data_IF_746190496183
#
_entry.id   IF_746190496183
#
_cell.length_a   1.000
_cell.length_b   1.000
_cell.length_c   1.000
_cell.angle_alpha   90.00
_cell.angle_beta   90.00
_cell.angle_gamma   90.00
#
_symmetry.space_group_name_H-M   'P 1'
#
loop_
_entity.id
_entity.type
_entity.pdbx_description
1 polymer ?
#
# COMPACT_ATOMS: atom_id res chain seq x y z
N UNK A 1 8.91 -3.85 41.56
CA UNK A 1 9.50 -2.64 40.53
C UNK A 1 8.57 -2.94 38.91
N UNK A 2 8.10 -3.98 38.43
CA UNK A 2 7.57 -4.32 37.14
C UNK A 2 5.92 -2.84 37.45
N UNK A 3 5.80 -2.80 38.10
CA UNK A 3 4.18 -1.92 38.15
C UNK A 3 4.36 -0.57 38.02
N UNK A 4 5.77 0.10 38.31
CA UNK A 4 6.35 1.20 38.17
C UNK A 4 6.54 1.76 37.02
N UNK A 5 7.76 1.00 36.17
CA UNK A 5 7.66 1.15 34.82
C UNK A 5 6.19 1.44 33.72
N UNK A 6 5.56 0.44 33.85
CA UNK A 6 4.45 0.91 32.96
C UNK A 6 3.61 1.86 33.44
N UNK A 7 3.21 2.09 34.57
CA UNK A 7 2.94 3.31 35.20
C UNK A 7 3.59 4.81 34.39
N UNK A 8 5.40 4.90 34.13
CA UNK A 8 5.57 5.84 33.70
C UNK A 8 5.54 5.40 32.34
N UNK A 9 5.69 4.70 31.51
CA UNK A 9 5.53 4.67 29.59
C UNK A 9 3.85 4.65 29.49
N UNK A 10 2.92 4.26 30.20
CA UNK A 10 1.80 4.74 30.37
C UNK A 10 1.57 6.02 30.12
N UNK A 11 1.78 6.92 31.07
CA UNK A 11 1.69 8.22 31.23
C UNK A 11 2.72 9.02 29.99
N UNK A 12 3.85 8.46 29.81
CA UNK A 12 4.77 9.42 28.33
C UNK A 12 3.96 9.18 27.31
N UNK A 13 3.41 7.66 27.47
CA UNK A 13 2.34 7.23 26.16
C UNK A 13 0.99 8.58 26.18
N UNK A 14 0.80 9.04 27.56
CA UNK A 14 -0.38 9.88 27.22
C UNK A 14 0.04 11.21 26.91
N UNK A 15 1.33 11.52 27.33
CA UNK A 15 1.63 13.28 27.03
C UNK A 15 1.78 13.37 25.42
N UNK A 16 2.26 12.37 24.81
CA UNK A 16 2.35 12.70 23.15
C UNK A 16 1.91 11.78 22.18
N UNK A 17 0.89 13.13 21.77
CA UNK A 17 -0.47 12.87 20.75
C UNK A 17 -0.11 11.82 19.62
N UNK A 18 1.56 12.45 19.14
CA UNK A 18 2.19 12.33 18.07
C UNK A 18 2.78 10.16 18.32
N UNK A 19 3.04 10.48 19.26
CA UNK A 19 3.96 9.13 19.68
C UNK A 19 2.56 8.12 19.64
N UNK A 20 1.34 8.23 20.46
CA UNK A 20 0.67 7.55 20.20
C UNK A 20 -0.44 7.05 19.14
N UNK A 21 -0.39 8.19 18.24
CA UNK A 21 -0.42 7.75 16.50
C UNK A 21 0.56 6.83 15.60
N UNK A 22 1.85 7.05 16.42
CA UNK A 22 2.56 6.37 15.69
C UNK A 22 2.59 4.38 15.95
N UNK A 23 2.22 4.47 17.44
CA UNK A 23 2.15 2.96 18.05
C UNK A 23 0.90 2.40 17.41
N UNK A 24 -0.71 3.05 17.61
CA UNK A 24 -1.72 2.44 16.85
C UNK A 24 -1.05 2.24 15.60
N UNK A 25 -0.72 3.54 14.86
CA UNK A 25 -0.52 2.71 13.28
C UNK A 25 0.48 1.75 12.72
N UNK A 26 1.38 1.79 13.38
CA UNK A 26 2.49 0.81 13.44
C UNK A 26 1.40 -0.33 13.22
N UNK A 27 1.26 -0.77 14.93
CA UNK A 27 0.40 -2.15 15.13
C UNK A 27 -0.95 -2.34 14.25
N UNK A 28 -1.58 -1.28 13.98
CA UNK A 28 -2.64 -1.47 12.82
C UNK A 28 -1.89 -1.77 11.28
N UNK A 29 -1.15 -1.07 11.37
CA UNK A 29 -0.50 -1.21 9.96
C UNK A 29 0.48 -2.54 9.67
N UNK A 30 1.33 -3.02 10.40
CA UNK A 30 1.34 -4.19 10.78
C UNK A 30 0.61 -5.93 10.39
N UNK A 31 -0.64 -5.18 11.60
CA UNK A 31 -1.54 -6.17 11.67
C UNK A 31 -2.02 -6.67 10.02
N UNK A 32 -2.31 -5.59 10.01
CA UNK A 32 -2.84 -5.65 8.11
C UNK A 32 -2.25 -5.71 7.19
N UNK A 33 -0.72 -5.46 7.38
CA UNK A 33 0.11 -5.96 6.29
C UNK A 33 0.31 -7.88 6.46
N UNK A 34 -0.09 -8.60 7.84
CA UNK A 34 0.08 -9.65 7.85
C UNK A 34 -1.20 -10.50 7.15
N UNK A 35 -2.36 -10.06 7.74
CA UNK A 35 -3.70 -10.06 7.20
C UNK A 35 -3.78 -10.35 5.82
N UNK A 36 -3.53 -9.64 4.92
CA UNK A 36 -3.24 -8.89 3.33
C UNK A 36 -2.08 -8.91 2.64
N UNK A 37 -1.00 -9.14 3.40
CA UNK A 37 0.40 -10.39 2.49
C UNK A 37 0.20 -11.03 1.25
N UNK A 38 -0.91 -11.89 1.54
CA UNK A 38 -1.49 -13.11 -0.15
C UNK A 38 -1.86 -12.52 -0.36
N UNK A 39 -2.52 -11.36 -0.32
CA UNK A 39 -3.15 -10.50 -1.73
C UNK A 39 -2.17 -9.57 -2.93
N UNK A 40 -1.21 -8.95 -1.45
CA UNK A 40 0.30 -8.32 -1.77
C UNK A 40 0.94 -9.48 -3.07
N UNK A 41 1.21 -10.35 -2.13
CA UNK A 41 2.26 -11.41 -3.24
C UNK A 41 1.68 -11.50 -4.28
N UNK A 42 0.45 -12.50 -4.67
CA UNK A 42 -0.62 -12.60 -5.83
C UNK A 42 -0.49 -11.75 -7.01
N UNK A 43 -0.74 -10.42 -6.07
CA UNK A 43 -0.73 -8.88 -7.17
C UNK A 43 0.67 -9.25 -7.60
N UNK A 44 1.86 -8.96 -6.98
CA UNK A 44 3.15 -8.86 -7.53
C UNK A 44 3.52 -9.54 -8.45
N UNK A 45 3.23 -11.01 -8.18
CA UNK A 45 3.55 -12.05 -9.40
C UNK A 45 2.97 -11.99 -10.56
N UNK A 46 0.99 -11.83 -10.50
CA UNK A 46 0.49 -11.22 -11.68
C UNK A 46 1.07 -10.04 -12.41
N UNK A 47 1.46 -8.87 -11.67
CA UNK A 47 2.34 -7.99 -12.48
C UNK A 47 3.59 -8.31 -13.07
N UNK A 48 4.52 -9.58 -12.61
CA UNK A 48 5.79 -9.56 -12.90
C UNK A 48 5.79 -10.39 -14.65
N UNK A 49 6.49 -9.21 -15.54
CA UNK A 49 6.86 -9.29 -16.63
C UNK A 49 7.53 -10.99 -17.13
N UNK A 50 8.27 -11.49 -16.35
CA UNK A 50 8.40 -12.78 -16.68
C UNK A 50 7.91 -14.09 -16.71
N UNK A 51 6.49 -13.80 -16.00
CA UNK A 51 5.25 -15.13 -16.26
C UNK A 51 5.09 -15.26 -17.70
N UNK A 52 5.26 -14.10 -18.56
CA UNK A 52 4.72 -14.40 -20.06
C UNK A 52 6.09 -15.14 -20.71
N UNK A 53 7.51 -15.14 -20.72
CA UNK A 53 8.27 -15.40 -21.15
C UNK A 53 7.98 -17.33 -20.94
N UNK A 54 7.56 -17.65 -19.83
CA UNK A 54 7.21 -19.04 -19.85
C UNK A 54 5.95 -19.76 -20.53
N UNK A 55 4.56 -18.30 -20.33
CA UNK A 55 3.54 -18.48 -20.85
C UNK A 55 3.78 -19.14 -22.65
N UNK A 56 4.35 -18.32 -22.95
CA UNK A 56 4.84 -18.26 -24.94
C UNK A 56 5.81 -19.30 -24.72
N UNK A 57 7.07 -19.49 -24.14
CA UNK A 57 7.81 -20.80 -24.26
C UNK A 57 6.70 -22.36 -24.32
N UNK A 58 5.49 -22.42 -23.40
CA UNK A 58 4.58 -23.68 -23.40
C UNK A 58 3.60 -23.24 -24.45
N UNK A 59 3.30 -22.69 -25.39
CA UNK A 59 2.24 -22.42 -26.39
C UNK A 59 1.03 -22.11 -25.84
N UNK A 60 0.60 -21.29 -24.49
CA UNK A 60 -0.40 -21.58 -23.48
C UNK A 60 -0.57 -19.99 -23.71
N UNK A 61 -1.53 -19.42 -24.59
CA UNK A 61 -2.58 -18.32 -25.01
C UNK A 61 -2.84 -17.86 -23.57
N UNK A 62 -3.04 -18.29 -22.81
CA UNK A 62 -4.20 -17.81 -21.60
C UNK A 62 -2.95 -18.01 -20.54
N UNK A 63 -2.74 -16.41 -20.17
CA UNK A 63 -2.28 -16.04 -19.11
C UNK A 63 -2.86 -16.40 -17.87
N UNK A 64 -2.10 -16.81 -16.62
CA UNK A 64 -2.49 -17.37 -15.51
C UNK A 64 -3.47 -16.64 -14.90
N UNK A 65 -4.43 -16.76 -14.33
CA UNK A 65 -5.26 -15.70 -13.91
C UNK A 65 -5.01 -15.95 -12.24
N UNK A 66 -5.87 -14.92 -11.25
CA UNK A 66 -5.03 -14.72 -9.88
C UNK A 66 -5.33 -16.22 -9.35
N UNK A 67 -6.50 -17.12 -9.89
CA UNK A 67 -6.83 -18.27 -9.06
C UNK A 67 -5.49 -19.38 -9.49
N UNK A 68 -4.99 -19.51 -10.80
CA UNK A 68 -4.20 -20.70 -11.05
C UNK A 68 -2.71 -20.04 -9.93
N UNK A 69 -2.23 -18.65 -10.38
CA UNK A 69 -0.98 -18.19 -9.45
C UNK A 69 -1.40 -18.85 -7.72
N UNK A 70 -2.28 -18.40 -7.32
CA UNK A 70 -2.59 -18.80 -5.76
C UNK A 70 -2.36 -20.29 -5.55
N UNK A 71 -2.88 -21.32 -6.62
CA UNK A 71 -2.72 -22.17 -6.48
C UNK A 71 -1.31 -22.75 -6.54
N UNK A 72 -1.11 -22.35 -7.63
CA UNK A 72 0.67 -22.67 -7.94
C UNK A 72 1.68 -22.43 -7.00
N UNK A 73 1.20 -21.27 -6.35
CA UNK A 73 2.02 -20.89 -5.12
C UNK A 73 1.48 -21.76 -3.68
N UNK A 74 0.65 -22.17 -3.59
CA UNK A 74 0.05 -23.63 -2.56
C UNK A 74 1.17 -24.72 -2.90
N UNK A 75 0.74 -25.18 -4.18
CA UNK A 75 1.87 -26.42 -4.70
C UNK A 75 3.18 -26.26 -4.57
N UNK A 76 3.71 -25.10 -5.10
CA UNK A 76 4.95 -25.20 -5.03
C UNK A 76 5.64 -24.65 -3.74
N UNK A 77 5.34 -23.59 -3.12
CA UNK A 77 5.93 -22.90 -1.95
C UNK A 77 4.94 -23.13 -0.42
N UNK A 78 3.82 -23.76 -0.50
CA UNK A 78 3.16 -24.42 0.58
C UNK A 78 2.30 -23.13 0.82
N UNK A 79 1.51 -23.00 2.28
CA UNK A 79 0.88 -21.74 2.72
C UNK A 79 1.77 -20.91 3.00
N UNK A 80 2.41 -21.22 3.68
CA UNK A 80 3.55 -20.20 4.40
C UNK A 80 4.16 -19.83 3.32
N UNK A 81 3.99 -20.44 2.00
CA UNK A 81 4.41 -18.82 0.52
C UNK A 81 4.16 -17.81 0.62
N UNK A 82 2.61 -17.97 1.01
CA UNK A 82 1.89 -16.78 0.79
C UNK A 82 2.44 -15.43 1.48
N UNK A 83 2.83 -15.74 2.46
CA UNK A 83 3.76 -14.88 3.44
C UNK A 83 5.18 -14.08 3.14
N UNK A 84 5.52 -14.71 1.69
CA UNK A 84 6.61 -13.99 1.26
C UNK A 84 6.80 -12.55 0.99
N UNK A 85 7.83 -12.41 1.72
CA UNK A 85 7.96 -10.63 2.13
C UNK A 85 7.17 -9.72 3.18
N UNK A 86 6.58 -10.67 4.18
CA UNK A 86 6.09 -9.66 5.43
C UNK A 86 7.39 -9.31 6.10
N UNK A 87 8.30 -9.69 6.41
CA UNK A 87 9.61 -8.81 6.50
C UNK A 87 10.15 -8.04 6.05
N UNK A 88 10.49 -7.61 4.65
CA UNK A 88 10.42 -5.95 4.29
C UNK A 88 8.90 -5.49 4.12
N UNK A 89 7.83 -6.13 3.96
CA UNK A 89 6.06 -5.56 4.18
C UNK A 89 6.80 -4.72 5.72
N UNK A 90 6.97 -5.23 7.17
CA UNK A 90 7.07 -4.89 8.00
C UNK A 90 7.89 -3.58 8.46
N UNK A 91 9.37 -3.83 7.76
CA UNK A 91 10.00 -3.43 7.87
C UNK A 91 10.22 -1.56 7.30
N UNK A 92 9.30 -1.76 6.02
CA UNK A 92 8.70 -0.88 5.20
C UNK A 92 7.78 0.24 5.99
N UNK A 93 6.79 -0.81 6.76
CA UNK A 93 5.63 -0.36 7.65
C UNK A 93 5.44 0.95 8.72
N UNK A 94 6.82 -0.16 9.45
CA UNK A 94 6.56 0.84 11.10
C UNK A 94 7.56 2.05 10.73
N UNK A 95 8.51 2.08 10.37
CA UNK A 95 9.76 3.37 9.48
C UNK A 95 8.94 4.14 9.16
N UNK A 96 8.00 3.80 7.74
CA UNK A 96 7.07 4.35 7.29
C UNK A 96 6.34 5.11 7.67
N UNK A 97 5.68 4.97 8.67
CA UNK A 97 4.01 5.74 9.66
C UNK A 97 5.26 6.74 10.34
N UNK A 98 6.15 6.58 10.90
CA UNK A 98 6.73 7.38 11.61
C UNK A 98 7.52 8.42 10.64
N UNK A 99 8.16 8.12 9.58
CA UNK A 99 8.39 9.20 8.86
C UNK A 99 7.35 10.40 7.77
N UNK A 100 6.51 9.47 8.08
CA UNK A 100 4.74 10.13 7.48
C UNK A 100 4.13 11.45 8.63
N UNK A 101 4.29 10.62 9.65
CA UNK A 101 4.05 11.48 10.95
C UNK A 101 4.67 12.89 11.61
N UNK A 102 5.89 12.26 11.35
CA UNK A 102 7.61 13.48 11.83
C UNK A 102 7.42 14.32 10.77
N UNK A 103 7.22 13.90 9.14
CA UNK A 103 6.99 15.09 7.84
C UNK A 103 5.69 15.56 7.94
N UNK A 104 4.75 15.83 8.50
CA UNK A 104 3.74 16.06 8.46
C UNK A 104 3.48 17.15 9.92
N UNK A 105 4.25 16.79 10.76
CA UNK A 105 4.30 17.79 11.81
C UNK A 105 5.02 19.04 11.18
N UNK A 106 6.41 18.24 10.82
CA UNK A 106 7.23 19.16 10.41
C UNK A 106 6.88 20.49 9.44
N UNK A 107 6.42 20.05 8.89
CA UNK A 107 5.63 20.14 7.67
C UNK A 107 4.66 21.19 8.16
N UNK A 108 3.78 21.08 9.05
CA UNK A 108 2.33 21.98 9.78
C UNK A 108 3.56 22.82 11.19
N UNK A 109 4.32 22.38 11.35
CA UNK A 109 5.08 23.98 12.59
C UNK A 109 5.86 24.58 11.32
N UNK A 110 5.94 24.52 10.47
CA UNK A 110 6.54 25.27 9.52
C UNK A 110 5.80 26.76 9.18
N UNK A 111 4.15 25.95 8.92
CA UNK A 111 3.36 26.51 8.11
C UNK A 111 2.50 27.55 9.66
N UNK A 112 3.14 27.70 10.51
CA UNK A 112 2.45 27.91 12.15
C UNK A 112 0.98 27.35 12.39
N UNK A 113 0.48 26.49 11.69
CA UNK A 113 -0.74 25.88 12.14
C UNK A 113 -0.65 24.34 12.72
N UNK A 114 0.29 24.63 13.84
CA UNK A 114 0.00 23.34 14.16
C UNK A 114 -1.03 22.75 14.96
N UNK A 115 -2.27 23.85 15.69
CA UNK A 115 -3.48 24.14 16.02
C UNK A 115 -4.47 24.66 15.57
N UNK A 116 -4.22 24.85 14.21
CA UNK A 116 -5.53 25.81 13.42
C UNK A 116 -5.90 24.41 12.08
N UNK A 117 -7.34 24.66 12.10
CA UNK A 117 -7.51 23.73 10.96
C UNK A 117 -7.38 24.24 10.06
N UNK A 118 -6.64 23.17 9.43
CA UNK A 118 -6.43 22.98 7.67
C UNK A 118 -7.52 23.08 6.43
N UNK A 119 -7.11 24.15 5.54
CA UNK A 119 -8.23 23.81 4.58
C UNK A 119 -8.11 22.39 4.22
N UNK A 120 -8.98 22.07 3.07
CA UNK A 120 -8.65 20.61 3.09
C UNK A 120 -8.06 20.52 1.67
N UNK A 121 -7.48 21.70 0.65
CA UNK A 121 -6.67 21.57 -0.50
C UNK A 121 -5.19 21.60 0.20
N UNK A 122 -5.12 22.51 1.80
CA UNK A 122 -3.75 22.50 2.32
C UNK A 122 -3.17 20.91 3.21
N UNK A 123 -4.32 20.12 3.56
CA UNK A 123 -4.42 19.32 4.32
C UNK A 123 -3.82 17.82 2.92
N UNK A 124 -4.41 18.26 2.12
CA UNK A 124 -3.93 17.17 0.80
C UNK A 124 -2.73 17.70 0.30
N UNK A 125 -1.93 18.92 0.58
CA UNK A 125 -0.97 19.48 -0.18
C UNK A 125 0.16 18.80 1.11
N UNK A 126 -0.08 19.31 1.64
CA UNK A 126 0.72 18.60 3.30
C UNK A 126 0.80 16.50 3.05
N UNK A 127 -0.29 16.18 2.78
CA UNK A 127 -0.47 15.11 2.51
C UNK A 127 0.63 14.28 1.78
N UNK A 128 0.12 15.09 0.71
CA UNK A 128 1.11 14.46 -0.52
C UNK A 128 2.78 14.93 -0.69
N UNK A 129 3.09 16.00 0.33
CA UNK A 129 4.75 16.49 0.44
C UNK A 129 5.33 15.18 1.45
N UNK A 130 4.22 15.27 2.49
CA UNK A 130 4.52 13.96 3.52
C UNK A 130 4.45 12.62 2.96
N UNK A 131 4.32 12.53 2.02
CA UNK A 131 3.86 11.08 1.76
C UNK A 131 5.32 10.99 0.50
N UNK A 132 5.60 11.81 -0.11
CA UNK A 132 6.75 11.85 -1.06
C UNK A 132 7.60 11.63 -0.37
N UNK A 133 7.89 12.44 1.12
CA UNK A 133 9.07 12.29 2.01
C UNK A 133 9.36 10.75 2.30
N UNK A 134 8.18 10.29 3.17
CA UNK A 134 8.55 8.82 3.20
C UNK A 134 8.87 7.94 1.81
N UNK A 135 8.33 7.85 1.10
CA UNK A 135 7.89 7.23 -0.33
C UNK A 135 9.24 7.18 -0.79
N UNK A 136 10.22 8.39 -0.74
CA UNK A 136 11.26 8.37 -0.75
C UNK A 136 12.74 7.78 -0.22
N UNK A 137 12.65 7.98 0.64
CA UNK A 137 13.34 7.33 2.14
C UNK A 137 13.24 5.82 2.59
N UNK A 138 11.79 5.29 1.97
CA UNK A 138 11.26 4.04 2.07
C UNK A 138 11.44 3.02 0.64
N UNK A 139 12.01 4.08 -0.62
CA UNK A 139 12.41 3.24 -1.90
C UNK A 139 12.91 2.33 -2.21
N UNK A 140 14.37 1.67 -1.05
CA UNK A 140 15.40 0.67 -1.08
C UNK A 140 14.63 -0.56 -0.44
N UNK A 141 13.60 -0.28 0.95
CA UNK A 141 12.77 -1.40 1.12
C UNK A 141 11.35 -1.59 0.70
N UNK A 142 10.69 -0.42 -0.42
CA UNK A 142 10.26 -1.24 -1.16
C UNK A 142 10.43 -1.95 -2.54
N UNK A 143 11.28 -1.40 -3.03
CA UNK A 143 12.22 -2.12 -4.20
C UNK A 143 12.67 -3.85 -3.29
N UNK A 144 13.24 -4.12 -2.47
CA UNK A 144 13.80 -5.39 -2.04
C UNK A 144 11.89 -5.79 -1.54
N UNK A 145 10.83 -5.64 -1.14
CA UNK A 145 9.91 -5.95 -0.86
C UNK A 145 9.78 -6.42 -2.06
N UNK A 146 9.43 -5.95 -3.15
CA UNK A 146 8.66 -6.25 -4.23
C UNK A 146 9.35 -7.29 -4.89
N UNK A 147 10.87 -7.82 -4.92
CA UNK A 147 11.68 -8.18 -5.28
C UNK A 147 11.30 -10.09 -4.27
N UNK A 148 11.20 -9.71 -3.32
CA UNK A 148 10.84 -10.64 -2.06
C UNK A 148 9.53 -11.49 -2.75
N UNK A 149 8.83 -10.54 -3.06
CA UNK A 149 7.13 -11.28 -3.57
C UNK A 149 7.27 -11.50 -4.91
N UNK A 150 7.94 -11.54 -5.86
CA UNK A 150 8.05 -12.08 -7.13
C UNK A 150 8.10 -13.35 -7.40
N UNK A 151 9.36 -13.51 -6.26
CA UNK A 151 9.64 -14.77 -6.27
C UNK A 151 10.91 -15.39 -7.15
N UNK A 152 11.48 -14.16 -8.11
CA UNK A 152 12.01 -14.54 -9.09
C UNK A 152 13.96 -13.94 -8.40
N UNK A 153 13.89 -13.43 -7.70
CA UNK A 153 15.20 -13.10 -6.40
C UNK A 153 14.79 -14.27 -5.22
N UNK A 154 16.22 -14.27 -5.12
CA UNK A 154 16.04 -15.44 -3.89
C UNK A 154 17.51 -14.85 -2.84
N UNK A 155 16.77 -14.15 -1.67
CA UNK A 155 17.44 -13.53 -0.85
C UNK A 155 17.46 -13.55 0.50
N UNK A 156 18.26 -14.18 1.79
CA UNK A 156 18.69 -15.02 2.69
C UNK A 156 18.26 -14.15 3.61
N UNK A 157 18.31 -12.55 3.87
CA UNK A 157 18.30 -11.36 4.78
C UNK A 157 17.78 -10.11 4.15
N UNK A 158 17.12 -9.23 4.68
CA UNK A 158 17.10 -7.94 4.31
C UNK A 158 18.64 -7.08 3.82
N UNK A 159 19.54 -7.74 4.77
CA UNK A 159 20.85 -6.96 4.66
C UNK A 159 21.55 -7.62 3.32
N UNK A 160 21.43 -8.83 3.29
CA UNK A 160 21.67 -9.35 2.57
C UNK A 160 21.02 -8.95 1.02
N UNK A 161 19.60 -8.46 1.00
CA UNK A 161 19.52 -8.39 -0.72
C UNK A 161 20.08 -6.76 -0.65
N UNK A 162 20.00 -5.88 0.43
CA UNK A 162 20.45 -4.34 0.53
C UNK A 162 22.18 -4.61 -0.45
N UNK A 163 22.72 -5.58 0.35
CA UNK A 163 24.42 -5.53 -0.19
C UNK A 163 24.08 -6.27 -1.46
N UNK A 164 23.43 -6.94 -2.03
CA UNK A 164 23.61 -7.74 -3.30
C UNK A 164 22.75 -7.08 -4.67
N UNK A 165 21.76 -6.13 -4.06
CA UNK A 165 21.39 -5.23 -5.30
C UNK A 165 21.86 -4.00 -5.49
N UNK A 166 22.96 -3.39 -4.32
CA UNK A 166 23.77 -2.49 -4.20
C UNK A 166 24.98 -3.03 -5.56
N UNK A 167 25.26 -4.01 -5.04
CA UNK A 167 26.96 -4.57 -5.52
C UNK A 167 26.47 -4.97 -7.21
N UNK A 168 25.12 -5.29 -7.68
CA UNK A 168 24.88 -5.95 -9.08
C UNK A 168 24.34 -4.50 -9.81
N UNK A 169 23.44 -3.37 -9.04
CA UNK A 169 23.32 -2.56 -9.85
C UNK A 169 23.21 -1.30 -9.19
N UNK A 170 23.92 -1.22 -8.30
CA UNK A 170 24.48 0.26 -7.43
C UNK A 170 22.68 1.00 -6.91
N UNK A 171 23.53 2.15 -6.98
CA UNK A 171 21.98 2.70 -6.02
C UNK A 171 21.18 2.73 -7.26
N UNK A 172 21.16 3.06 -8.11
CA UNK A 172 19.84 3.35 -9.58
C UNK A 172 18.99 2.00 -9.38
N UNK A 173 19.64 1.02 -9.22
CA UNK A 173 18.76 -0.60 -7.96
C UNK A 173 17.82 -0.32 -7.24
N UNK A 174 18.75 0.51 -6.40
CA UNK A 174 17.83 1.05 -5.33
C UNK A 174 16.44 1.35 -5.05
N UNK A 175 16.50 2.60 -6.17
CA UNK A 175 15.78 3.60 -6.21
C UNK A 175 14.98 3.74 -7.52
N UNK A 176 15.32 2.30 -8.10
CA UNK A 176 14.38 2.20 -9.03
C UNK A 176 12.90 2.13 -8.96
N UNK A 177 11.87 2.50 -10.11
CA UNK A 177 10.74 2.85 -10.09
C UNK A 177 9.98 4.16 -9.36
N UNK A 178 10.94 4.85 -8.17
CA UNK A 178 10.55 6.12 -7.68
C UNK A 178 9.50 6.57 -8.30
N UNK A 179 9.59 6.90 -9.82
CA UNK A 179 8.62 7.91 -10.11
C UNK A 179 7.76 7.17 -10.44
N UNK A 180 7.35 6.34 -11.08
CA UNK A 180 5.57 5.50 -10.66
C UNK A 180 5.15 5.08 -9.39
N UNK A 181 6.18 5.26 -8.51
CA UNK A 181 5.99 4.79 -6.65
C UNK A 181 4.92 5.93 -6.59
N UNK A 182 5.53 7.10 -6.66
CA UNK A 182 5.03 8.93 -6.44
C UNK A 182 3.87 8.84 -7.39
N UNK A 183 4.13 8.74 -8.17
CA UNK A 183 2.31 8.89 -9.24
C UNK A 183 1.51 8.13 -8.80
N UNK A 184 1.75 7.03 -8.00
CA UNK A 184 0.92 5.92 -7.43
C UNK A 184 -0.08 6.88 -5.92
N UNK A 185 1.26 7.13 -5.42
CA UNK A 185 1.08 7.20 -3.84
C UNK A 185 0.70 8.58 -3.64
N UNK A 186 0.97 9.31 -4.11
CA UNK A 186 1.06 11.25 -3.94
C UNK A 186 -0.92 11.32 -4.53
N UNK A 187 -1.06 11.31 -5.74
CA UNK A 187 -2.33 11.43 -6.11
C UNK A 187 -3.67 10.52 -5.06
N UNK A 188 -3.40 9.70 -4.70
CA UNK A 188 -4.24 8.64 -3.98
C UNK A 188 -5.17 9.04 -3.11
N UNK A 189 -4.54 9.66 -2.41
CA UNK A 189 -5.26 10.68 -1.08
C UNK A 189 -6.46 11.85 -1.68
N UNK A 190 -5.97 12.15 -2.95
CA UNK A 190 -6.72 13.23 -3.46
C UNK A 190 -7.94 12.67 -4.22
N UNK A 191 -7.58 12.00 -4.80
CA UNK A 191 -8.70 10.80 -5.53
C UNK A 191 -9.57 9.92 -4.34
N UNK A 192 -9.55 9.40 -3.60
CA UNK A 192 -9.91 8.75 -2.32
C UNK A 192 -10.93 9.93 -2.10
N UNK A 193 -10.57 11.15 -1.51
CA UNK A 193 -11.61 12.10 -1.42
C UNK A 193 -12.27 12.68 -2.04
N UNK A 194 -11.87 12.82 -3.46
CA UNK A 194 -12.85 12.97 -4.64
C UNK A 194 -14.13 12.17 -4.99
N UNK A 195 -13.77 10.63 -4.69
CA UNK A 195 -14.43 9.68 -5.16
C UNK A 195 -15.32 9.52 -4.09
N UNK A 196 -14.45 9.62 -2.76
CA UNK A 196 -15.63 9.70 -1.55
C UNK A 196 -16.72 11.04 -1.10
N UNK A 197 -16.50 11.97 -1.83
CA UNK A 197 -17.14 12.94 -1.42
C UNK A 197 -18.43 13.10 -2.67
N UNK A 198 -17.82 12.30 -4.10
CA UNK A 198 -19.27 12.79 -4.76
C UNK A 198 -20.03 11.04 -5.09
N UNK A 199 -19.07 10.20 -4.34
CA UNK A 199 -20.42 8.80 -3.99
C UNK A 199 -21.24 9.88 -2.55
N UNK A 200 -20.82 10.03 -1.60
CA UNK A 200 -21.55 10.49 -0.61
C UNK A 200 -22.72 11.44 -1.25
N UNK A 201 -22.61 12.66 -1.99
CA UNK A 201 -23.47 13.07 -2.61
C UNK A 201 -24.47 12.85 -3.54
N UNK A 202 -23.88 11.78 -3.85
CA UNK A 202 -25.11 11.01 -4.91
C UNK A 202 -26.03 10.09 -4.11
N UNK A 203 -25.98 10.64 -2.75
CA UNK A 203 -26.74 9.69 -1.55
C UNK A 203 -28.18 11.06 -0.94
N UNK A 204 -29.25 10.53 -0.81
CA UNK A 204 -30.08 11.03 -0.44
C UNK A 204 -29.52 11.39 1.27
N UNK A 205 -29.79 13.27 1.58
CA UNK A 205 -29.68 13.68 2.61
C UNK A 205 -30.78 12.54 3.65
N UNK A 206 -31.74 11.67 3.65
CA UNK A 206 -32.61 11.03 4.29
C UNK A 206 -31.47 9.57 5.20
N UNK A 207 -30.42 9.53 4.18
CA UNK A 207 -29.84 8.60 4.77
C UNK A 207 -28.93 8.81 5.83
N UNK A 208 -28.66 10.14 5.67
CA UNK A 208 -27.75 10.32 6.60
C UNK A 208 -28.30 11.00 7.98
N UNK A 209 -29.71 11.06 8.49
CA UNK A 209 -30.33 11.21 9.36
C UNK A 209 -30.29 9.77 10.32
N UNK A 210 -30.45 8.68 10.13
CA UNK A 210 -29.97 7.41 10.49
C UNK A 210 -28.43 7.39 11.08
N UNK A 211 -28.23 6.88 12.00
CA UNK A 211 -26.89 6.67 12.41
C UNK A 211 -26.88 5.18 11.84
N UNK A 212 -27.32 4.67 11.82
CA UNK A 212 -26.84 3.58 10.87
C UNK A 212 -26.37 3.37 9.68
N UNK A 213 -27.54 4.26 9.39
CA UNK A 213 -27.49 4.21 7.72
C UNK A 213 -26.38 5.00 7.32
N UNK A 214 -26.21 6.27 7.79
CA UNK A 214 -24.66 7.09 7.87
C UNK A 214 -23.33 6.98 7.80
N UNK A 215 -23.57 5.42 9.01
CA UNK A 215 -21.94 4.37 8.58
C UNK A 215 -22.19 3.58 7.17
N UNK A 216 -23.36 3.40 7.31
CA UNK A 216 -23.20 2.29 5.84
C UNK A 216 -22.87 3.25 4.70
N UNK A 217 -23.64 4.10 5.02
CA UNK A 217 -22.94 5.31 3.16
C UNK A 217 -21.88 5.94 3.75
N UNK A 218 -20.86 6.17 4.90
CA UNK A 218 -19.43 6.20 4.88
C UNK A 218 -18.69 4.87 4.36
N UNK A 219 -19.10 3.77 5.10
CA UNK A 219 -18.19 2.85 4.32
C UNK A 219 -18.14 2.21 2.93
N UNK A 220 -19.74 2.16 2.36
CA UNK A 220 -19.65 2.00 0.87
C UNK A 220 -19.19 2.98 0.33
N UNK A 221 -19.35 4.23 0.62
CA UNK A 221 -18.38 5.63 -0.20
C UNK A 221 -16.95 5.26 0.12
N UNK A 222 -16.39 4.26 1.02
CA UNK A 222 -15.45 4.64 1.52
C UNK A 222 -14.34 3.20 0.34
N UNK A 223 -15.32 2.09 0.18
CA UNK A 223 -15.57 0.53 -0.78
C UNK A 223 -15.17 1.50 -2.01
N UNK A 224 -15.96 2.24 -2.70
CA UNK A 224 -16.37 2.65 -4.24
C UNK A 224 -15.05 3.72 -4.42
N UNK A 225 -14.77 4.89 -3.58
CA UNK A 225 -13.63 5.77 -3.55
C UNK A 225 -12.16 5.10 -3.97
N UNK A 226 -12.07 3.77 -2.87
CA UNK A 226 -11.10 2.96 -2.45
C UNK A 226 -10.82 2.22 -3.83
N UNK A 227 -11.58 1.35 -4.51
CA UNK A 227 -11.50 0.95 -5.53
C UNK A 227 -11.33 1.95 -6.84
N UNK A 228 -11.97 2.90 -7.21
CA UNK A 228 -11.72 3.79 -8.28
C UNK A 228 -10.26 4.60 -8.08
N UNK A 229 -10.14 5.01 -6.69
CA UNK A 229 -9.11 5.61 -6.96
C UNK A 229 -7.89 4.39 -6.88
N UNK A 230 -7.90 3.30 -6.65
CA UNK A 230 -6.77 1.94 -7.14
C UNK A 230 -6.64 2.23 -8.75
N UNK A 231 -7.79 1.76 -9.47
CA UNK A 231 -7.89 1.67 -10.64
C UNK A 231 -7.58 2.64 -11.54
N UNK A 232 -7.46 4.08 -11.01
CA UNK A 232 -6.75 5.08 -11.70
C UNK A 232 -5.33 4.92 -11.33
N UNK A 233 -4.94 4.72 -10.45
CA UNK A 233 -3.23 4.63 -9.91
C UNK A 233 -3.23 3.40 -10.08
N UNK A 234 -4.04 2.03 -10.99
CA UNK A 234 -3.14 0.90 -11.09
C UNK A 234 -1.71 0.65 -12.25
N UNK A 235 -2.28 2.10 -13.51
CA UNK A 235 -1.46 1.98 -14.66
C UNK A 235 0.20 2.10 -13.70
N UNK A 236 0.60 2.92 -13.23
CA UNK A 236 1.65 3.67 -12.58
C UNK A 236 2.01 2.48 -11.74
N UNK A 237 1.64 1.78 -10.62
CA UNK A 237 1.58 0.34 -10.19
C UNK A 237 2.43 -0.63 -10.95
N UNK A 238 2.14 -0.98 -11.91
CA UNK A 238 2.36 -2.13 -13.17
C UNK A 238 3.62 -1.55 -13.29
N UNK A 239 3.80 0.01 -13.59
CA UNK A 239 5.56 0.29 -14.12
C UNK A 239 6.34 0.46 -13.05
N UNK A 240 5.63 0.31 -12.19
CA UNK A 240 5.98 0.65 -10.75
C UNK A 240 7.21 -1.01 -10.71
N UNK A 241 6.25 -2.02 -10.68
CA UNK A 241 6.63 -3.35 -10.35
C UNK A 241 7.73 -3.87 -11.53
N UNK A 242 7.51 -3.49 -12.76
CA UNK A 242 8.11 -3.77 -13.23
C UNK A 242 9.59 -3.68 -13.90
N UNK A 243 9.55 -1.92 -13.06
CA UNK A 243 10.85 -1.03 -13.43
C UNK A 243 11.82 -1.96 -11.96
N UNK A 244 10.69 -1.98 -11.16
CA UNK A 244 11.90 -2.36 -9.91
C UNK A 244 12.17 -3.81 -9.66
N UNK A 245 11.69 -4.83 -10.94
CA UNK A 245 12.08 -6.25 -10.66
C UNK A 245 12.90 -6.47 -12.09
N UNK A 246 12.97 -5.91 -13.36
CA UNK A 246 13.65 -5.70 -14.05
C UNK A 246 14.73 -4.37 -14.36
N UNK A 247 15.65 -4.20 -13.41
CA UNK A 247 15.99 -2.16 -13.76
C UNK A 247 16.68 -2.19 -14.93
N UNK A 248 17.35 -3.03 -15.60
CA UNK A 248 18.29 -3.28 -16.65
C UNK A 248 17.07 -3.30 -17.73
N UNK A 249 16.64 -4.06 -17.85
CA UNK A 249 15.27 -3.93 -19.19
C UNK A 249 14.41 -2.57 -18.63
N UNK A 250 14.32 -2.12 -17.75
CA UNK A 250 13.24 -0.92 -17.95
C UNK A 250 13.76 -0.43 -16.94
N UNK A 251 15.11 0.97 -17.49
CA UNK A 251 15.63 1.94 -17.02
C UNK A 251 14.77 2.88 -16.67
N UNK A 252 13.68 3.27 -17.43
CA UNK A 252 12.31 4.51 -17.26
C UNK A 252 11.00 4.15 -17.65
N UNK A 253 10.11 4.53 -16.46
CA UNK A 253 8.78 4.43 -16.83
C UNK A 253 8.24 4.34 -18.39
N UNK A 254 8.42 5.29 -19.27
CA UNK A 254 8.32 5.02 -20.50
C UNK A 254 8.63 3.84 -21.18
N UNK A 255 9.85 3.51 -21.02
CA UNK A 255 10.46 1.76 -21.51
C UNK A 255 9.72 0.93 -21.42
N UNK A 256 9.03 0.89 -19.89
CA UNK A 256 8.14 -0.25 -19.13
C UNK A 256 6.98 -0.13 -19.78
N UNK A 257 6.57 1.02 -19.81
CA UNK A 257 4.91 1.31 -20.51
C UNK A 257 4.76 0.70 -21.94
N UNK A 258 5.71 1.48 -22.77
CA UNK A 258 6.22 0.63 -24.09
C UNK A 258 6.26 -0.43 -24.23
N UNK A 259 6.50 -1.20 -23.70
CA UNK A 259 6.76 -2.59 -23.01
C UNK A 259 5.22 -3.37 -23.18
N UNK A 260 4.51 -2.57 -21.75
CA UNK A 260 3.35 -3.05 -21.96
C UNK A 260 1.97 -3.04 -22.55
N UNK A 261 2.56 -1.94 -22.91
CA UNK A 261 1.58 -1.57 -24.10
C UNK A 261 1.93 -2.54 -25.52
N UNK A 262 2.79 -2.64 -26.01
CA UNK A 262 3.19 -3.87 -27.06
C UNK A 262 3.01 -5.02 -26.56
N UNK A 263 2.99 -5.76 -25.53
CA UNK A 263 2.96 -7.20 -25.07
C UNK A 263 1.69 -7.21 -24.83
N UNK A 264 0.98 -6.08 -23.82
CA UNK A 264 -0.57 -6.70 -23.37
C UNK A 264 -1.65 -5.80 -23.39
N UNK A 265 -0.98 -5.09 -24.38
CA UNK A 265 -2.12 -3.67 -25.03
C UNK A 265 -2.57 -2.96 -23.54
N UNK A 266 -3.66 -2.28 -23.72
CA UNK A 266 -4.29 -1.89 -22.82
C UNK A 266 -4.50 -2.59 -21.35
N UNK A 267 -5.15 -4.04 -21.33
CA UNK A 267 -5.35 -4.75 -20.73
C UNK A 267 -4.28 -4.73 -19.85
N UNK A 268 -2.74 -4.61 -20.19
CA UNK A 268 -1.63 -4.55 -19.42
C UNK A 268 -1.42 -4.14 -17.81
N UNK A 269 -2.11 -3.01 -18.11
CA UNK A 269 -2.27 -1.90 -16.91
C UNK A 269 -2.90 -2.08 -15.85
N UNK A 270 -4.12 -3.12 -16.03
CA UNK A 270 -4.95 -3.49 -15.66
C UNK A 270 -4.78 -4.84 -14.36
N UNK A 271 -3.59 -5.35 -15.00
CA UNK A 271 -3.05 -6.20 -14.69
C UNK A 271 -2.85 -6.34 -12.40
N UNK A 272 -2.92 -6.94 -11.57
CA UNK A 272 -3.31 -7.37 -10.65
C UNK A 272 -4.19 -5.97 -9.75
N UNK A 273 -5.16 -5.35 -10.66
CA UNK A 273 -6.48 -4.76 -10.46
C UNK A 273 -7.10 -5.55 -9.42
N UNK A 274 -7.00 -6.74 -9.64
CA UNK A 274 -8.61 -7.84 -8.53
C UNK A 274 -8.15 -7.93 -7.47
N UNK A 275 -6.17 -8.36 -7.11
CA UNK A 275 -6.08 -8.33 -5.64
C UNK A 275 -6.09 -7.54 -5.08
N UNK A 276 -5.79 -5.85 -5.63
CA UNK A 276 -5.51 -5.28 -5.00
C UNK A 276 -7.13 -4.53 -4.72
N UNK A 277 -7.82 -4.36 -5.47
CA UNK A 277 -9.32 -4.19 -5.20
C UNK A 277 -9.75 -4.54 -3.52
N UNK A 278 -9.77 -6.18 -3.83
CA UNK A 278 -9.64 -6.66 -3.12
C UNK A 278 -9.15 -6.49 -1.50
N UNK A 279 -8.13 -6.65 -1.83
CA UNK A 279 -7.15 -6.31 -0.64
C UNK A 279 -8.16 -4.77 -0.14
N UNK A 280 -8.02 -3.80 -0.82
CA UNK A 280 -9.01 -2.52 -0.52
C UNK A 280 -10.38 -2.80 -0.02
N UNK A 281 -11.31 -3.10 -0.31
CA UNK A 281 -12.54 -3.72 0.48
C UNK A 281 -12.16 -4.72 1.69
N UNK A 282 -11.49 -5.63 1.17
CA UNK A 282 -11.11 -6.12 3.06
C UNK A 282 -10.52 -5.41 3.70
N UNK A 283 -9.64 -4.44 3.76
CA UNK A 283 -9.42 -3.15 4.89
C UNK A 283 -10.61 -2.08 5.23
N UNK A 284 -11.26 -2.03 4.35
CA UNK A 284 -12.69 -1.16 4.72
C UNK A 284 -13.29 -2.29 5.79
N UNK A 285 -13.60 -2.99 5.24
CA UNK A 285 -14.91 -4.46 5.99
C UNK A 285 -14.04 -4.58 7.42
N UNK A 286 -12.52 -4.83 7.31
CA UNK A 286 -12.10 -5.07 8.83
C UNK A 286 -12.34 -3.64 9.98
N UNK A 287 -11.99 -2.58 9.04
CA UNK A 287 -12.08 -1.23 9.67
C UNK A 287 -13.31 -0.74 10.04
N UNK A 288 -14.55 -1.03 9.62
CA UNK A 288 -15.75 -1.34 9.88
C UNK A 288 -15.79 -2.65 11.16
N UNK A 289 -15.53 -3.35 10.77
CA UNK A 289 -16.11 -4.74 11.71
C UNK A 289 -15.36 -4.07 13.28
N UNK A 290 -14.22 -3.80 13.18
CA UNK A 290 -13.45 -3.24 14.50
C UNK A 290 -14.20 -1.93 14.83
N UNK A 291 -14.90 -0.96 14.15
CA UNK A 291 -15.49 0.28 14.54
C UNK A 291 -16.89 -0.06 15.37
N UNK A 292 -17.84 -1.06 14.73
CA UNK A 292 -18.82 -1.62 15.31
C UNK A 292 -18.84 -2.23 17.00
N UNK A 293 -17.76 -3.16 17.05
CA UNK A 293 -17.00 -4.14 18.18
C UNK A 293 -16.66 -3.00 18.81
N UNK A 294 -16.07 -1.99 18.73
CA UNK A 294 -15.88 -0.90 19.60
C UNK A 294 -16.81 -0.14 20.37
N UNK A 295 -17.88 0.32 19.02
CA UNK A 295 -18.71 1.43 19.73
C UNK A 295 -19.70 0.13 20.72
N UNK A 296 -19.93 -1.15 20.23
CA UNK A 296 -20.84 -1.68 21.27
C UNK A 296 -20.30 -1.76 22.27
N UNK A 297 -18.83 -2.14 22.81
CA UNK A 297 -18.44 -2.31 24.29
C UNK A 297 -18.21 -0.93 25.02
N UNK A 298 -18.37 0.03 24.23
CA UNK A 298 -18.23 1.58 24.93
C UNK A 298 -19.87 1.73 25.13
N UNK A 299 -20.98 1.15 24.68
CA UNK A 299 -22.59 1.19 24.93
C UNK A 299 -22.87 2.53 24.20
N UNK A 300 -22.73 2.68 23.33
CA UNK A 300 -22.86 3.69 21.92
C UNK A 300 -24.00 3.24 21.22
N UNK A 301 -24.63 2.16 21.49
CA UNK A 301 -25.50 1.42 20.69
C UNK A 301 -26.40 1.13 21.33
#
# INVERSE_FOLDING_TARGET
MVNNLNATFGDFVSYHPVFKAFLAGSFSGTFSAVLFQPLDLVKTRLQNPSQHVVAATVNSRIQPGMMTIFTNIIRQEQIVGLWRGMVPSIARCVPGVGIYFSSLHWLKAKMGKTKGDLGALEAIMLGVVARTMSGVTLIPITVIKTRYESGVYKYNSLGGALKAIYKAEGIRGLSCGLGPTLARDAPFSGLYLMFYSQTKQSVPKEWMQSPTAASAVHFSSGIVAGIAASLVTNPADVLKTNMQLYPDKFPNAFSAAVYVHQTYGVKGYFKGAVPRMLRRTLMAAMAWTVFEEVTRTIGLK
#
